data_IF_679683858278
#
_entry.id   IF_679683858278
#
_cell.length_a   1.000
_cell.length_b   1.000
_cell.length_c   1.000
_cell.angle_alpha   90.00
_cell.angle_beta   90.00
_cell.angle_gamma   90.00
#
_symmetry.space_group_name_H-M   'P 1'
#
loop_
_entity.id
_entity.type
_entity.pdbx_description
1 polymer ?
#
# COMPACT_ATOMS: atom_id res chain seq x y z
N UNK A 1 18.05 21.57 73.78
CA UNK A 1 18.46 21.82 72.43
C UNK A 1 17.94 20.35 71.12
N UNK A 2 17.00 20.61 70.94
CA UNK A 2 16.41 19.73 69.70
C UNK A 2 17.08 20.25 68.30
N UNK A 3 17.54 18.93 67.47
CA UNK A 3 17.91 19.17 65.81
C UNK A 3 17.09 18.47 65.05
N UNK A 4 16.38 19.17 64.61
CA UNK A 4 15.47 18.50 63.88
C UNK A 4 16.07 18.38 62.06
N UNK A 5 16.19 17.54 62.00
CA UNK A 5 16.63 17.08 60.55
C UNK A 5 15.76 16.91 59.56
N UNK A 6 15.59 17.82 58.33
CA UNK A 6 14.80 17.99 57.33
C UNK A 6 15.30 16.87 56.18
N UNK A 7 14.73 15.99 56.23
CA UNK A 7 15.14 14.82 55.06
C UNK A 7 14.06 15.33 53.61
N UNK A 8 14.63 15.94 53.06
CA UNK A 8 14.41 16.43 51.50
C UNK A 8 14.05 14.88 50.72
N UNK A 9 12.94 14.73 50.36
CA UNK A 9 12.28 13.87 49.23
C UNK A 9 12.13 14.35 48.17
N UNK A 10 13.35 13.90 47.22
CA UNK A 10 13.64 14.35 45.97
C UNK A 10 13.10 13.43 45.14
N UNK A 11 11.68 14.00 44.50
CA UNK A 11 10.83 13.10 43.71
C UNK A 11 11.28 13.35 42.55
N UNK A 12 11.79 12.37 41.81
CA UNK A 12 12.19 12.44 40.43
C UNK A 12 11.08 12.17 39.59
N UNK A 13 10.51 13.14 38.61
CA UNK A 13 9.41 12.92 37.82
C UNK A 13 10.30 12.03 36.43
N UNK A 14 9.90 10.85 36.23
CA UNK A 14 9.96 10.10 35.25
C UNK A 14 9.38 10.28 34.27
N UNK A 15 9.70 11.36 33.27
CA UNK A 15 9.45 11.51 31.83
C UNK A 15 9.09 10.38 30.97
N UNK A 16 7.98 9.92 31.21
CA UNK A 16 7.92 8.93 30.09
C UNK A 16 7.87 9.64 28.71
N UNK A 17 8.67 9.40 27.55
CA UNK A 17 8.83 9.49 26.64
C UNK A 17 6.94 8.86 25.78
N UNK A 18 5.80 10.22 25.69
CA UNK A 18 4.92 10.10 24.95
C UNK A 18 5.40 9.44 23.57
N UNK A 19 5.65 8.34 23.34
CA UNK A 19 5.87 7.76 21.46
C UNK A 19 4.97 8.55 20.80
N UNK A 20 5.01 9.64 20.24
CA UNK A 20 3.90 9.41 19.05
C UNK A 20 3.53 8.68 18.61
N UNK A 21 1.91 8.19 18.29
CA UNK A 21 1.25 7.58 17.65
C UNK A 21 1.91 7.13 16.44
N UNK A 22 2.95 6.13 15.58
CA UNK A 22 2.61 5.89 14.22
C UNK A 22 2.12 6.37 13.49
N UNK A 23 1.73 7.14 12.58
CA UNK A 23 0.70 7.13 11.92
C UNK A 23 0.51 5.96 11.61
N UNK A 24 -0.96 5.59 11.87
CA UNK A 24 -1.57 4.16 11.25
C UNK A 24 -1.74 4.35 9.76
N UNK A 25 -1.03 3.24 8.92
CA UNK A 25 -0.98 4.07 7.91
C UNK A 25 -2.60 3.09 6.96
N UNK A 26 -3.57 4.05 6.75
CA UNK A 26 -4.98 3.46 6.51
C UNK A 26 -4.85 2.83 4.78
N UNK A 27 -6.12 1.88 4.45
CA UNK A 27 -6.12 1.81 3.34
C UNK A 27 -6.75 3.20 2.62
N UNK A 28 -6.39 3.27 1.07
CA UNK A 28 -7.04 4.14 0.15
C UNK A 28 -8.81 4.66 0.09
N UNK A 29 -9.24 5.82 -0.31
CA UNK A 29 -10.49 5.80 -0.47
C UNK A 29 -11.40 5.71 1.00
N UNK A 30 -10.76 6.34 1.98
CA UNK A 30 -11.76 6.28 3.08
C UNK A 30 -12.14 4.85 4.02
N UNK A 31 -11.06 3.70 3.49
CA UNK A 31 -11.31 2.07 4.04
C UNK A 31 -10.78 2.14 5.52
N UNK A 32 -11.10 1.44 5.88
CA UNK A 32 -10.29 1.34 7.21
C UNK A 32 -9.63 -0.85 7.12
N UNK A 33 -8.50 -0.67 7.94
CA UNK A 33 -8.54 -2.77 8.12
C UNK A 33 -9.68 -2.93 8.84
N UNK A 34 -10.11 -4.22 8.63
CA UNK A 34 -10.92 -5.10 8.87
C UNK A 34 -12.66 -4.86 8.36
N UNK A 35 -12.95 -3.52 7.51
CA UNK A 35 -13.64 -3.49 6.75
C UNK A 35 -14.75 -4.28 6.61
N UNK A 36 -15.93 -4.49 6.77
CA UNK A 36 -16.96 -5.82 6.05
C UNK A 36 -16.82 -5.41 4.48
N UNK A 37 -17.37 -6.61 4.39
CA UNK A 37 -17.31 -6.75 2.63
C UNK A 37 -18.82 -5.87 1.98
N UNK A 38 -19.78 -5.71 3.20
CA UNK A 38 -20.72 -5.15 3.15
C UNK A 38 -20.31 -3.86 3.10
N UNK A 39 -19.94 -2.67 4.04
CA UNK A 39 -19.55 -1.42 4.14
C UNK A 39 -18.66 -1.30 3.17
N UNK A 40 -17.05 -2.23 2.31
CA UNK A 40 -16.74 -1.85 1.38
C UNK A 40 -17.32 -1.83 -0.30
N UNK A 41 -18.82 -2.78 -0.28
CA UNK A 41 -19.46 -2.34 -1.54
C UNK A 41 -20.81 -1.31 -1.37
N UNK A 42 -20.87 -1.03 0.15
CA UNK A 42 -22.01 0.06 -0.20
C UNK A 42 -21.21 1.45 0.02
N UNK A 43 -19.76 1.66 0.10
CA UNK A 43 -18.87 2.85 -0.34
C UNK A 43 -18.71 2.43 -2.09
N UNK A 44 -18.64 1.79 -2.48
CA UNK A 44 -18.19 1.25 -4.05
C UNK A 44 -19.60 1.66 -4.93
N UNK A 45 -21.03 1.23 -4.62
CA UNK A 45 -22.08 1.93 -5.00
C UNK A 45 -22.04 3.63 -4.77
N UNK A 46 -21.56 3.95 -3.78
CA UNK A 46 -21.62 5.24 -3.50
C UNK A 46 -21.04 6.30 -4.46
N UNK A 47 -20.00 5.53 -4.40
CA UNK A 47 -18.50 5.94 -5.77
C UNK A 47 -19.15 5.74 -6.89
N UNK A 48 -20.08 5.13 -7.39
CA UNK A 48 -20.40 4.25 -8.90
C UNK A 48 -19.15 3.57 -9.74
N UNK A 49 -18.75 2.98 -8.31
CA UNK A 49 -17.32 1.88 -8.71
C UNK A 49 -17.97 0.48 -9.36
N UNK A 50 -17.66 0.37 -9.93
CA UNK A 50 -17.97 -1.21 -10.50
C UNK A 50 -17.11 -2.62 -10.09
N UNK A 51 -18.04 -3.11 -8.81
CA UNK A 51 -16.99 -4.42 -8.88
C UNK A 51 -16.99 -5.70 -10.75
N UNK A 52 -16.09 -5.36 -10.82
CA UNK A 52 -16.06 -6.25 -12.46
C UNK A 52 -15.79 -8.05 -12.17
N UNK A 53 -15.21 -7.91 -10.82
CA UNK A 53 -15.08 -9.74 -10.79
C UNK A 53 -14.75 -9.70 -9.55
N UNK A 54 -15.02 -11.32 -8.90
CA UNK A 54 -15.23 -11.44 -7.55
C UNK A 54 -14.31 -13.29 -7.72
N UNK A 55 -13.95 -12.98 -7.30
CA UNK A 55 -12.62 -14.33 -6.84
C UNK A 55 -12.99 -14.82 -5.56
N UNK A 56 -13.16 -15.75 -5.71
CA UNK A 56 -13.36 -16.78 -3.82
C UNK A 56 -12.02 -18.02 -4.24
N UNK A 57 -11.34 -17.98 -3.10
CA UNK A 57 -10.24 -18.80 -3.12
C UNK A 57 -10.07 -19.30 -1.71
N UNK A 58 -10.46 -20.62 -1.20
CA UNK A 58 -10.05 -21.54 0.00
C UNK A 58 -11.02 -20.07 1.54
N UNK A 59 -9.99 -19.26 1.91
CA UNK A 59 -10.50 -18.42 3.20
C UNK A 59 -10.74 -17.09 2.57
N UNK A 60 -9.89 -16.75 1.40
CA UNK A 60 -10.30 -15.54 1.04
C UNK A 60 -10.89 -15.07 -0.52
N UNK A 61 -11.22 -13.72 -0.54
CA UNK A 61 -12.21 -13.35 -1.94
C UNK A 61 -11.56 -12.17 -2.15
N UNK A 62 -11.60 -11.87 -2.98
CA UNK A 62 -10.63 -11.17 -3.93
C UNK A 62 -11.59 -10.21 -5.21
N UNK A 63 -11.75 -9.11 -4.97
CA UNK A 63 -12.92 -8.22 -5.90
C UNK A 63 -11.90 -7.62 -6.62
N UNK A 64 -12.04 -6.92 -8.07
CA UNK A 64 -11.62 -6.27 -9.11
C UNK A 64 -12.66 -5.24 -9.59
N UNK A 65 -12.12 -4.02 -8.65
CA UNK A 65 -13.07 -3.14 -9.20
C UNK A 65 -12.69 -1.66 -9.95
N UNK A 66 -13.55 -1.48 -10.53
CA UNK A 66 -13.31 -0.23 -11.79
C UNK A 66 -14.21 0.86 -11.43
N UNK A 67 -13.58 2.00 -12.06
CA UNK A 67 -14.21 3.59 -11.87
C UNK A 67 -14.62 4.69 -10.66
N UNK A 68 -13.47 3.85 -9.46
CA UNK A 68 -12.54 4.43 -8.55
C UNK A 68 -11.84 5.70 -9.15
N UNK A 69 -11.80 7.03 -9.07
CA UNK A 69 -11.55 8.00 -9.81
C UNK A 69 -10.26 8.67 -8.68
N UNK A 70 -9.11 8.17 -9.80
CA UNK A 70 -8.15 8.55 -9.50
C UNK A 70 -7.16 8.81 -10.99
N UNK A 71 -6.48 9.63 -11.24
CA UNK A 71 -5.29 9.28 -12.07
C UNK A 71 -4.72 8.82 -12.52
N UNK A 72 -4.76 8.02 -13.66
CA UNK A 72 -4.70 7.08 -14.17
C UNK A 72 -4.90 5.57 -13.36
N UNK A 73 -5.54 5.23 -12.57
CA UNK A 73 -6.41 4.46 -11.96
C UNK A 73 -6.65 3.65 -12.74
N UNK A 74 -6.18 2.01 -13.25
CA UNK A 74 -7.33 1.61 -13.67
C UNK A 74 -7.96 0.95 -13.08
N UNK A 75 -7.64 -0.05 -12.30
CA UNK A 75 -8.46 -0.57 -11.62
C UNK A 75 -7.97 -0.67 -9.94
N UNK A 76 -8.89 -1.25 -9.31
CA UNK A 76 -8.60 -1.42 -7.60
C UNK A 76 -8.48 -2.90 -6.97
N UNK A 77 -7.77 -3.74 -6.42
CA UNK A 77 -8.10 -4.81 -6.08
C UNK A 77 -8.30 -4.97 -4.08
N UNK A 78 -9.00 -5.74 -4.26
CA UNK A 78 -9.49 -5.71 -2.90
C UNK A 78 -9.60 -7.11 -2.27
N UNK A 79 -9.06 -7.16 -1.22
CA UNK A 79 -9.24 -8.76 -0.43
C UNK A 79 -9.29 -8.75 1.02
N UNK A 80 -10.27 -9.37 0.61
CA UNK A 80 -10.79 -10.00 1.99
C UNK A 80 -10.23 -11.81 2.90
N UNK A 81 -10.07 -11.73 3.66
CA UNK A 81 -9.95 -12.72 4.91
C UNK A 81 -11.12 -12.64 5.60
N UNK A 82 -11.73 -13.72 5.57
CA UNK A 82 -12.64 -14.12 7.03
C UNK A 82 -13.90 -13.05 6.33
N UNK A 83 -13.73 -12.58 5.72
CA UNK A 83 -15.43 -10.99 5.47
C UNK A 83 -14.49 -9.82 5.12
N UNK A 84 -13.21 -9.70 6.10
CA UNK A 84 -12.81 -8.70 6.49
C UNK A 84 -11.85 -7.72 5.60
N UNK A 85 -11.75 -6.53 5.42
CA UNK A 85 -10.67 -6.23 4.62
C UNK A 85 -9.24 -6.09 5.01
N UNK A 86 -8.59 -6.89 3.96
CA UNK A 86 -6.92 -7.17 4.54
C UNK A 86 -6.25 -6.66 3.59
N UNK A 87 -6.16 -6.16 2.42
CA UNK A 87 -5.35 -6.11 0.94
C UNK A 87 -6.31 -5.03 0.81
N UNK A 88 -5.65 -4.18 -0.32
CA UNK A 88 -6.23 -2.79 -1.26
C UNK A 88 -4.99 -2.76 -2.06
N UNK A 89 -5.18 -3.42 -3.54
CA UNK A 89 -3.80 -2.78 -4.33
C UNK A 89 -4.87 -1.67 -5.75
N UNK A 90 -3.79 -0.91 -5.47
CA UNK A 90 -3.96 0.42 -6.60
C UNK A 90 -3.02 0.01 -7.85
N UNK A 91 -3.77 -0.30 -9.09
CA UNK A 91 -3.07 -1.15 -10.12
C UNK A 91 -3.42 0.58 -11.61
N UNK A 92 -2.19 0.98 -11.54
CA UNK A 92 -2.19 2.49 -13.13
C UNK A 92 -1.28 2.06 -14.51
N UNK A 93 -2.24 1.89 -15.05
CA UNK A 93 -2.16 2.19 -16.41
C UNK A 93 -1.82 3.30 -17.09
N UNK A 94 -0.92 3.73 -17.67
CA UNK A 94 -0.92 4.72 -18.65
C UNK A 94 -0.48 4.59 -20.13
N UNK A 95 -1.37 4.56 -21.07
CA UNK A 95 -0.73 3.16 -22.15
C UNK A 95 -0.21 4.37 -23.38
N UNK A 96 -0.17 5.40 -23.43
CA UNK A 96 0.63 6.51 -23.97
C UNK A 96 2.18 7.04 -23.45
N UNK A 97 2.54 6.33 -22.43
CA UNK A 97 3.60 6.62 -21.77
C UNK A 97 4.98 5.74 -22.01
N UNK A 98 6.17 6.58 -22.28
CA UNK A 98 7.09 5.72 -22.73
C UNK A 98 7.47 4.91 -21.50
N UNK A 99 8.89 4.60 -21.52
CA UNK A 99 9.22 3.74 -20.41
C UNK A 99 9.89 4.61 -19.34
N UNK A 100 10.61 5.90 -20.24
CA UNK A 100 11.52 7.05 -19.25
C UNK A 100 10.14 7.18 -18.20
N UNK A 101 9.12 7.54 -18.43
CA UNK A 101 7.75 7.96 -18.14
C UNK A 101 7.42 7.45 -17.14
N UNK A 102 7.38 6.00 -16.86
CA UNK A 102 6.87 5.40 -16.26
C UNK A 102 8.09 4.69 -14.68
N UNK A 103 9.36 5.36 -15.31
CA UNK A 103 10.71 4.98 -14.30
C UNK A 103 10.57 6.10 -13.79
N UNK A 104 10.21 7.60 -13.96
CA UNK A 104 10.38 8.98 -13.67
C UNK A 104 8.95 9.00 -12.34
N UNK A 105 7.85 8.12 -13.03
CA UNK A 105 7.13 8.46 -12.01
C UNK A 105 7.24 7.15 -10.89
N UNK A 106 7.44 5.80 -11.21
CA UNK A 106 7.68 5.04 -10.47
C UNK A 106 8.65 5.67 -9.23
N UNK A 107 9.76 6.37 -9.68
CA UNK A 107 10.93 7.26 -8.81
C UNK A 107 10.36 8.32 -7.68
N UNK A 108 9.00 9.03 -8.49
CA UNK A 108 8.46 10.45 -8.11
C UNK A 108 7.34 9.22 -6.69
N UNK A 109 7.04 8.46 -6.83
CA UNK A 109 5.95 7.69 -5.66
C UNK A 109 6.91 7.33 -4.44
N UNK A 110 8.26 6.86 -4.76
CA UNK A 110 9.25 6.21 -4.38
C UNK A 110 9.53 6.83 -3.22
N UNK A 111 9.99 8.56 -4.12
CA UNK A 111 10.71 9.28 -3.24
C UNK A 111 9.53 9.71 -2.14
N UNK A 112 8.71 9.91 -2.53
CA UNK A 112 7.38 10.23 -1.79
C UNK A 112 6.90 9.11 -0.47
N UNK A 113 7.03 8.28 -0.74
CA UNK A 113 7.06 7.18 0.26
C UNK A 113 8.49 7.36 1.11
N UNK A 114 9.35 7.30 0.79
CA UNK A 114 10.55 7.32 1.48
C UNK A 114 10.95 8.60 2.31
N UNK A 115 10.56 9.72 1.61
CA UNK A 115 9.87 10.66 3.13
C UNK A 115 9.19 10.70 3.88
N UNK A 116 8.05 9.79 3.53
CA UNK A 116 6.96 9.80 4.57
C UNK A 116 7.39 8.92 5.49
N UNK A 117 8.08 7.52 5.18
CA UNK A 117 8.23 6.57 6.28
C UNK A 117 9.30 5.75 5.84
N UNK A 118 10.15 6.46 5.58
CA UNK A 118 11.89 6.22 5.47
C UNK A 118 12.19 4.92 4.57
N UNK A 119 13.31 5.13 4.17
CA UNK A 119 13.51 4.26 3.29
C UNK A 119 12.98 2.75 2.82
N UNK A 120 12.60 2.97 1.62
CA UNK A 120 11.81 1.69 1.25
C UNK A 120 13.09 0.76 1.02
N UNK A 121 13.15 -0.94 1.31
CA UNK A 121 13.45 -2.23 1.26
C UNK A 121 13.56 -2.33 -0.36
N UNK A 122 14.32 -2.71 -1.69
CA UNK A 122 14.70 -3.55 -2.47
C UNK A 122 13.52 -4.82 -2.26
N UNK A 123 12.70 -5.07 -2.57
CA UNK A 123 12.04 -6.86 -2.85
C UNK A 123 11.69 -7.67 -4.10
N UNK A 124 12.44 -6.47 -4.99
CA UNK A 124 12.14 -7.61 -6.66
C UNK A 124 12.80 -6.76 -7.16
N UNK A 125 13.98 -6.97 -8.05
CA UNK A 125 14.25 -6.32 -9.25
C UNK A 125 15.04 -7.86 -10.38
N UNK A 126 14.24 -7.87 -11.42
CA UNK A 126 14.95 -8.87 -12.27
C UNK A 126 14.50 -8.28 -13.61
N UNK A 127 14.50 -8.86 -14.58
CA UNK A 127 14.78 -9.12 -16.23
C UNK A 127 14.63 -10.31 -16.41
N UNK A 128 13.46 -10.92 -16.82
CA UNK A 128 13.48 -12.39 -17.44
C UNK A 128 12.93 -12.03 -18.82
N UNK A 129 13.66 -13.20 -19.44
CA UNK A 129 13.80 -13.29 -20.91
C UNK A 129 13.00 -15.03 -20.87
N UNK A 130 11.54 -15.03 -21.08
CA UNK A 130 11.45 -16.49 -22.01
C UNK A 130 10.94 -16.08 -23.14
N UNK A 131 11.80 -17.14 -23.89
CA UNK A 131 11.43 -17.14 -25.57
C UNK A 131 11.56 -15.92 -25.90
N UNK A 132 9.80 -15.50 -26.03
CA UNK A 132 9.71 -14.22 -26.67
C UNK A 132 9.33 -13.27 -26.13
N UNK A 133 8.96 -13.35 -24.63
CA UNK A 133 8.68 -12.06 -23.75
C UNK A 133 9.81 -11.56 -22.63
N UNK A 134 9.93 -10.56 -22.61
CA UNK A 134 10.93 -9.69 -21.71
C UNK A 134 10.15 -9.35 -20.86
N UNK A 135 10.44 -9.82 -19.76
CA UNK A 135 9.44 -9.39 -18.23
C UNK A 135 10.38 -8.42 -17.37
N UNK A 136 9.99 -7.56 -16.86
CA UNK A 136 10.60 -6.93 -15.53
C UNK A 136 9.78 -6.82 -14.55
N UNK A 137 10.27 -6.43 -13.61
CA UNK A 137 10.04 -6.60 -12.46
C UNK A 137 10.99 -5.87 -11.02
N UNK A 138 10.32 -4.64 -10.82
CA UNK A 138 10.86 -3.81 -9.66
C UNK A 138 10.19 -3.85 -8.52
N UNK A 139 10.86 -3.66 -7.43
CA UNK A 139 9.74 -3.94 -6.17
C UNK A 139 10.40 -2.83 -5.22
N UNK A 140 9.50 -1.70 -4.57
CA UNK A 140 9.97 -1.62 -3.03
C UNK A 140 9.12 -1.79 -1.92
N UNK A 141 9.25 -1.97 -0.31
CA UNK A 141 8.54 -2.10 0.68
C UNK A 141 8.60 -1.41 1.94
N UNK A 142 7.86 -0.67 2.40
CA UNK A 142 7.89 -0.50 3.52
C UNK A 142 6.82 -0.96 4.80
N UNK A 143 7.63 -1.00 5.92
CA UNK A 143 6.78 -1.46 6.81
C UNK A 143 6.40 -0.29 7.81
N UNK A 144 4.83 0.00 8.31
CA UNK A 144 4.41 1.36 8.76
C UNK A 144 3.02 0.79 9.57
N UNK A 145 4.28 0.17 11.26
CA UNK A 145 3.33 0.14 11.89
C UNK A 145 3.09 -1.52 11.87
N UNK A 146 1.61 -1.75 11.33
CA UNK A 146 1.24 -3.08 11.19
C UNK A 146 0.25 -2.91 9.73
N UNK A 147 0.86 -2.19 9.27
CA UNK A 147 0.88 -2.84 7.53
C UNK A 147 2.01 -2.76 6.73
N UNK A 148 1.97 -3.06 5.65
CA UNK A 148 2.92 -3.38 4.73
C UNK A 148 2.24 -2.73 3.58
N UNK A 149 3.35 -1.16 3.34
CA UNK A 149 3.22 -1.04 1.94
C UNK A 149 4.06 -1.36 0.41
N UNK A 150 3.36 -1.99 -0.33
CA UNK A 150 4.49 -1.80 -1.73
C UNK A 150 4.09 -1.22 -2.81
N UNK A 151 5.22 -0.54 -3.35
CA UNK A 151 5.41 -0.20 -4.62
C UNK A 151 5.76 -1.06 -5.95
N UNK A 152 5.36 -1.81 -6.93
CA UNK A 152 6.11 -2.25 -8.10
C UNK A 152 5.45 -1.60 -9.37
N UNK A 153 6.70 -1.86 -9.80
CA UNK A 153 6.88 -1.59 -11.71
C UNK A 153 6.80 -2.92 -12.61
N UNK A 154 5.92 -3.28 -13.05
CA UNK A 154 5.95 -4.31 -14.12
C UNK A 154 5.36 -4.11 -15.36
N UNK A 155 6.20 -4.40 -16.08
CA UNK A 155 6.59 -4.85 -17.71
C UNK A 155 6.74 -6.10 -18.41
N UNK A 156 6.15 -6.59 -19.67
CA UNK A 156 6.10 -7.51 -20.02
C UNK A 156 6.56 -6.73 -21.78
N UNK A 157 6.82 -7.81 -22.34
CA UNK A 157 7.09 -6.87 -24.06
C UNK A 157 6.64 -8.11 -24.53
N UNK A 158 6.17 -8.67 -25.90
CA UNK A 158 6.09 -9.84 -26.52
C UNK A 158 5.80 -9.34 -28.00
N UNK A 159 6.96 -9.14 -28.84
CA UNK A 159 6.93 -8.42 -30.55
C UNK A 159 6.67 -6.87 -30.15
N UNK A 160 5.52 -6.57 -30.70
CA UNK A 160 5.06 -4.82 -30.90
C UNK A 160 3.97 -4.81 -29.28
N UNK A 161 3.66 -5.95 -29.05
CA UNK A 161 2.69 -5.91 -27.68
C UNK A 161 3.45 -5.27 -26.30
N UNK A 162 3.36 -4.39 -25.71
CA UNK A 162 3.64 -3.98 -24.49
C UNK A 162 2.95 -3.70 -23.45
N UNK A 163 3.44 -4.17 -22.45
CA UNK A 163 2.02 -3.77 -21.20
C UNK A 163 2.83 -3.43 -20.37
N UNK A 164 2.31 -2.19 -19.59
CA UNK A 164 3.04 -1.95 -18.42
C UNK A 164 1.98 -1.19 -17.46
N UNK A 165 2.40 -1.52 -16.21
CA UNK A 165 1.58 -0.89 -14.86
C UNK A 165 2.51 -0.64 -13.60
N UNK A 166 2.22 0.05 -12.71
CA UNK A 166 2.60 0.62 -11.67
C UNK A 166 1.46 -0.18 -10.31
N UNK A 167 2.13 -0.61 -9.70
CA UNK A 167 1.01 -1.28 -8.29
C UNK A 167 1.35 -0.43 -7.48
N UNK A 168 0.26 -0.17 -6.31
CA UNK A 168 0.86 0.11 -4.78
C UNK A 168 -0.06 -0.80 -4.22
N UNK A 169 0.03 -1.37 -3.05
CA UNK A 169 -0.17 -2.42 -2.26
C UNK A 169 -0.23 -1.88 -1.36
N UNK A 170 -1.56 -2.30 -0.14
CA UNK A 170 -1.70 -1.71 1.40
C UNK A 170 -1.87 -3.38 1.97
N UNK A 171 -1.18 -3.46 2.55
CA UNK A 171 -1.32 -5.15 3.23
C UNK A 171 -1.64 -4.85 5.09
N UNK A 172 -2.64 -4.83 5.09
CA UNK A 172 -2.56 -5.50 6.98
C UNK A 172 -2.02 -6.85 7.10
N UNK A 173 -1.38 -6.72 8.06
CA UNK A 173 -0.21 -7.74 8.82
C UNK A 173 -0.95 -8.68 9.77
#
# INVERSE_FOLDING_TARGET
MRRISLIGLLVFFLATPYALPLDELLPPFGFRWNDSMARVEGVLHGAKAKIALREKKENREVWTVEGLVHPGLKRTVFTFKQRALVAVELQYEYPDWSIERYNQRMGEIRKYFDEKYGTGKLVSRGNEHDTDVIQTLVGYQWMVGATMLELFYFSAQHDNFVYRTISVDYKAL
#
